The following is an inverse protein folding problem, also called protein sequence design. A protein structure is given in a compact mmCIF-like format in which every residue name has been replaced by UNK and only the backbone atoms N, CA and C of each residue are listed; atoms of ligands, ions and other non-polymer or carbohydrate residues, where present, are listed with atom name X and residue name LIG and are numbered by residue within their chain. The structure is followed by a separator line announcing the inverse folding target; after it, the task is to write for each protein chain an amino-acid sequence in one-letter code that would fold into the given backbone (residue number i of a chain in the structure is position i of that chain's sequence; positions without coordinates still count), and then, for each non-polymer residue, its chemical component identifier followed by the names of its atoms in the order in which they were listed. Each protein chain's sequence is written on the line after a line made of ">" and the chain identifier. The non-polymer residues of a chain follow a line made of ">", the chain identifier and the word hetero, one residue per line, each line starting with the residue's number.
data_IF_705302169847
#
_entry.id   IF_705302169847
#
_cell.length_a   1.000
_cell.length_b   1.000
_cell.length_c   1.000
_cell.angle_alpha   90.00
_cell.angle_beta   90.00
_cell.angle_gamma   90.00
#
_symmetry.space_group_name_H-M   'P 1'
#
loop_
_entity.id
_entity.type
_entity.pdbx_description
1 polymer ?
#
# COMPACT_ATOMS: atom_id res chain seq x y z
N UNK A 1 -24.27 -0.43 1.99
CA UNK A 1 -23.99 -1.85 1.77
C UNK A 1 -22.54 -2.72 1.47
N UNK A 2 -21.68 -2.08 0.58
CA UNK A 2 -20.36 -2.57 0.25
C UNK A 2 -19.44 -2.00 1.47
N UNK A 3 -19.33 -1.36 2.22
CA UNK A 3 -18.31 -1.25 3.48
C UNK A 3 -19.10 -2.32 4.51
N UNK A 4 -20.49 -3.09 4.46
CA UNK A 4 -20.57 -4.32 5.39
C UNK A 4 -20.31 -5.46 4.61
N UNK A 5 -20.28 -5.94 3.43
CA UNK A 5 -19.97 -6.76 2.77
C UNK A 5 -18.56 -6.72 2.55
N UNK A 6 -17.44 -5.85 2.86
CA UNK A 6 -15.87 -5.68 2.95
C UNK A 6 -15.77 -5.96 4.43
N UNK A 7 -16.26 -5.66 5.22
CA UNK A 7 -16.52 -5.93 6.69
C UNK A 7 -16.58 -7.36 7.11
N UNK A 8 -17.30 -8.05 6.71
CA UNK A 8 -17.65 -9.61 6.64
C UNK A 8 -16.70 -10.19 5.98
N UNK A 9 -16.64 -10.20 4.53
CA UNK A 9 -15.35 -10.61 4.02
C UNK A 9 -14.14 -10.69 5.00
N UNK A 10 -13.67 -9.16 5.68
CA UNK A 10 -12.47 -8.96 5.93
C UNK A 10 -12.38 -10.24 7.46
N UNK A 11 -13.86 -9.63 8.17
CA UNK A 11 -13.46 -10.58 9.49
C UNK A 11 -13.65 -12.04 9.28
N UNK A 12 -14.49 -12.64 8.63
CA UNK A 12 -15.05 -14.12 8.33
C UNK A 12 -14.09 -15.12 7.61
N UNK A 13 -13.70 -14.69 6.15
CA UNK A 13 -13.08 -15.31 5.21
C UNK A 13 -11.31 -15.03 5.63
N UNK A 14 -10.96 -13.72 5.59
CA UNK A 14 -9.34 -13.80 5.69
C UNK A 14 -8.86 -13.68 7.62
N UNK A 15 -10.12 -12.86 8.65
CA UNK A 15 -9.21 -14.17 9.69
C UNK A 15 -9.97 -14.91 10.69
N UNK A 16 -11.08 -15.09 10.44
CA UNK A 16 -11.90 -16.34 11.16
C UNK A 16 -11.84 -17.87 10.62
N UNK A 17 -11.80 -17.80 9.49
CA UNK A 17 -11.63 -19.29 8.64
C UNK A 17 -9.70 -19.74 9.32
N UNK A 18 -8.74 -18.27 9.30
CA UNK A 18 -7.38 -18.75 9.62
C UNK A 18 -6.89 -19.10 11.25
N UNK A 19 -8.47 -19.03 12.28
CA UNK A 19 -8.21 -19.01 13.54
C UNK A 19 -8.20 -17.60 14.36
N UNK A 20 -8.78 -16.53 13.78
CA UNK A 20 -8.75 -15.50 14.26
C UNK A 20 -7.62 -14.69 14.58
N UNK A 21 -7.72 -13.86 15.87
CA UNK A 21 -6.77 -12.85 16.32
C UNK A 21 -5.52 -13.61 15.45
N UNK A 22 -4.43 -12.35 15.35
CA UNK A 22 -3.00 -12.96 14.91
C UNK A 22 -2.64 -13.88 14.21
N UNK A 23 -3.87 -14.62 13.36
CA UNK A 23 -3.83 -15.48 12.55
C UNK A 23 -3.73 -15.14 10.94
N UNK A 24 -3.84 -14.65 11.00
CA UNK A 24 -4.49 -14.01 9.29
C UNK A 24 -3.12 -14.13 8.30
N UNK A 25 -3.13 -14.58 7.00
CA UNK A 25 -2.51 -14.68 5.96
C UNK A 25 -1.66 -13.63 5.11
N UNK A 26 -2.26 -12.73 5.44
CA UNK A 26 -2.80 -11.55 4.92
C UNK A 26 -3.17 -9.98 5.76
N UNK A 27 -3.25 -8.92 5.33
CA UNK A 27 -3.69 -8.10 5.75
C UNK A 27 -5.61 -7.95 5.59
N UNK A 28 -6.45 -8.27 6.36
CA UNK A 28 -7.77 -8.17 6.48
C UNK A 28 -8.53 -7.22 5.78
N UNK A 29 -7.86 -6.06 5.97
CA UNK A 29 -8.73 -4.35 5.27
C UNK A 29 -7.93 -4.44 3.45
N UNK A 30 -6.89 -5.24 3.93
CA UNK A 30 -6.62 -4.76 2.30
C UNK A 30 -7.17 -5.80 1.59
N UNK A 31 -7.27 -7.27 1.95
CA UNK A 31 -8.04 -8.32 1.15
C UNK A 31 -9.40 -8.33 0.87
N UNK A 32 -10.19 -7.23 1.85
CA UNK A 32 -11.34 -6.69 1.64
C UNK A 32 -11.29 -5.69 0.31
N UNK A 33 -10.67 -4.74 0.39
CA UNK A 33 -10.96 -3.49 -0.49
C UNK A 33 -10.09 -4.35 -1.49
N UNK A 34 -9.76 -5.02 -1.73
CA UNK A 34 -9.14 -6.08 -3.20
C UNK A 34 -10.10 -6.71 -3.72
N UNK A 35 -10.92 -7.30 -2.54
CA UNK A 35 -12.25 -8.17 -3.25
C UNK A 35 -13.41 -7.38 -3.52
N UNK A 36 -13.54 -5.68 -2.95
CA UNK A 36 -14.56 -4.81 -3.49
C UNK A 36 -14.16 -4.41 -4.51
N UNK A 37 -13.01 -4.15 -5.26
CA UNK A 37 -12.17 -3.32 -6.29
C UNK A 37 -12.58 -4.30 -7.08
N UNK A 38 -12.20 -5.88 -7.20
CA UNK A 38 -12.50 -6.68 -8.28
C UNK A 38 -13.82 -7.11 -8.61
N UNK A 39 -14.90 -7.18 -7.55
CA UNK A 39 -16.46 -7.37 -7.60
C UNK A 39 -17.11 -6.49 -7.89
N UNK A 40 -16.86 -5.17 -7.36
CA UNK A 40 -17.43 -3.78 -7.84
C UNK A 40 -16.77 -2.85 -7.83
N UNK A 41 -15.47 -3.00 -8.85
CA UNK A 41 -14.84 -2.00 -9.94
C UNK A 41 -15.61 -0.32 -10.55
N UNK A 42 -16.65 -0.86 -10.99
CA UNK A 42 -17.26 0.58 -11.10
C UNK A 42 -18.22 1.66 -9.87
N UNK A 43 -17.94 0.97 -8.95
CA UNK A 43 -18.55 1.92 -7.95
C UNK A 43 -17.54 2.27 -6.73
N UNK A 44 -16.03 1.18 -6.53
CA UNK A 44 -14.97 1.88 -5.77
C UNK A 44 -14.18 2.54 -6.55
N UNK A 45 -14.27 2.43 -8.12
CA UNK A 45 -13.62 3.90 -8.92
C UNK A 45 -14.09 4.75 -8.90
N UNK A 46 -15.30 5.54 -8.77
CA UNK A 46 -16.26 6.38 -9.02
C UNK A 46 -16.01 7.10 -8.16
N UNK A 47 -15.55 8.59 -8.16
CA UNK A 47 -15.16 9.32 -6.80
C UNK A 47 -15.84 10.41 -7.36
N UNK A 48 -16.43 11.17 -6.50
CA UNK A 48 -17.34 12.15 -6.86
C UNK A 48 -16.57 13.51 -5.85
N UNK A 49 -16.07 14.47 -6.30
CA UNK A 49 -15.39 15.85 -5.93
C UNK A 49 -16.61 16.88 -6.09
N UNK A 50 -16.71 17.88 -5.15
CA UNK A 50 -17.37 18.65 -5.53
C UNK A 50 -18.58 18.72 -6.38
N UNK A 51 -19.53 17.46 -6.25
CA UNK A 51 -20.34 17.06 -6.87
C UNK A 51 -20.50 16.70 -8.65
N UNK A 52 -19.12 16.61 -8.95
CA UNK A 52 -18.90 16.30 -10.31
C UNK A 52 -18.16 15.10 -9.96
N UNK A 53 -17.61 13.37 -10.86
CA UNK A 53 -16.92 12.91 -11.07
C UNK A 53 -15.80 13.19 -11.98
N UNK A 54 -14.73 13.07 -10.70
CA UNK A 54 -13.20 13.77 -11.44
C UNK A 54 -12.49 12.48 -11.63
N UNK A 55 -11.37 12.20 -12.23
CA UNK A 55 -9.96 11.54 -12.09
C UNK A 55 -9.55 11.26 -11.16
N UNK A 56 -8.85 10.93 -10.35
CA UNK A 56 -7.73 10.17 -9.05
C UNK A 56 -6.47 11.22 -9.89
N UNK A 57 -5.39 11.91 -8.85
CA UNK A 57 -4.55 12.35 -9.17
C UNK A 57 -3.64 11.71 -10.00
N UNK A 58 -3.91 9.97 -9.73
CA UNK A 58 -2.71 9.20 -10.11
C UNK A 58 -2.91 8.96 -11.83
N UNK A 59 -4.54 8.95 -11.94
CA UNK A 59 -5.01 8.94 -13.58
C UNK A 59 -5.05 9.74 -14.37
N UNK A 60 -4.38 10.61 -13.65
CA UNK A 60 -4.56 11.75 -14.75
C UNK A 60 -2.67 12.17 -14.94
N UNK A 61 -1.86 11.53 -13.86
CA UNK A 61 -0.45 11.42 -14.01
C UNK A 61 -0.01 10.13 -15.05
N UNK A 62 -0.99 9.29 -15.25
CA UNK A 62 -0.70 8.31 -16.17
C UNK A 62 -1.16 8.61 -17.39
N UNK A 63 -1.83 9.27 -17.48
CA UNK A 63 -2.47 9.85 -18.88
C UNK A 63 -1.27 11.14 -19.72
N UNK A 64 -0.21 11.27 -18.86
CA UNK A 64 0.98 12.57 -19.21
C UNK A 64 0.64 13.29 -18.64
N UNK A 65 -0.35 14.21 -17.89
CA UNK A 65 -0.85 15.22 -17.53
C UNK A 65 -0.58 15.62 -16.37
N UNK A 66 -0.24 16.94 -15.89
CA UNK A 66 0.67 17.21 -14.57
C UNK A 66 -0.51 17.82 -13.79
N UNK A 67 -0.37 17.13 -12.56
CA UNK A 67 -1.00 17.66 -11.48
C UNK A 67 -0.32 18.59 -10.49
N UNK A 68 -1.22 19.28 -9.73
CA UNK A 68 -0.61 20.21 -8.69
C UNK A 68 -0.06 19.86 -7.42
N UNK A 69 1.20 19.51 -7.06
CA UNK A 69 1.39 18.73 -5.99
C UNK A 69 1.28 18.88 -4.66
N UNK A 70 0.77 21.09 -4.68
CA UNK A 70 0.95 21.67 -3.69
C UNK A 70 -0.69 20.96 -2.81
N UNK A 71 -1.37 20.76 -3.79
CA UNK A 71 -3.21 20.06 -3.71
C UNK A 71 -2.82 18.46 -2.85
N UNK A 72 -2.40 18.00 -3.91
CA UNK A 72 -1.90 16.46 -2.96
C UNK A 72 -1.54 15.90 -2.02
N UNK A 73 -0.19 17.57 -1.71
CA UNK A 73 0.07 17.42 -0.21
C UNK A 73 -0.48 17.58 0.97
N UNK A 74 -1.77 18.73 0.68
CA UNK A 74 -2.68 19.51 1.28
C UNK A 74 -3.90 18.55 1.35
N UNK A 75 -3.90 17.91 0.11
CA UNK A 75 -5.39 16.53 0.69
C UNK A 75 -6.46 17.36 0.29
N UNK A 76 -6.59 18.70 -0.87
CA UNK A 76 -7.40 18.90 -1.88
C UNK A 76 -7.14 18.22 -2.96
N UNK A 77 -7.27 16.79 -2.83
CA UNK A 77 -7.91 15.84 -4.46
C UNK A 77 -8.76 15.15 -4.17
N UNK A 78 -9.12 14.53 -5.46
CA UNK A 78 -10.31 13.23 -5.52
C UNK A 78 -9.38 11.73 -5.21
N UNK A 79 -10.31 11.30 -3.62
CA UNK A 79 -9.50 10.15 -3.66
C UNK A 79 -10.09 9.54 -2.55
N UNK A 80 -9.60 8.53 -1.76
CA UNK A 80 -10.23 7.54 -0.72
C UNK A 80 -10.01 8.41 0.64
N UNK A 81 -11.26 8.04 1.18
CA UNK A 81 -10.92 8.44 2.21
C UNK A 81 -9.78 7.64 3.26
N UNK A 82 -8.76 9.22 3.85
CA UNK A 82 -7.95 8.72 4.54
C UNK A 82 -6.58 8.43 3.52
N UNK A 83 -6.38 8.73 2.24
CA UNK A 83 -5.23 8.68 1.33
C UNK A 83 -4.91 10.12 0.99
N UNK A 84 -6.34 11.24 0.72
CA UNK A 84 -5.83 12.54 -0.07
C UNK A 84 -4.80 13.25 0.39
N UNK A 85 -4.60 13.48 1.82
CA UNK A 85 -3.59 13.99 2.70
C UNK A 85 -2.46 14.24 2.90
N UNK A 86 -1.33 14.12 2.10
CA UNK A 86 0.11 13.61 2.29
C UNK A 86 0.78 14.06 3.64
N UNK A 87 0.57 15.32 4.01
CA UNK A 87 0.93 15.74 5.62
C UNK A 87 0.28 15.38 6.62
N UNK A 88 -0.94 15.32 6.65
CA UNK A 88 -1.68 14.35 7.93
C UNK A 88 -1.04 12.73 7.97
N UNK A 89 -0.76 12.30 6.40
CA UNK A 89 -0.25 10.72 6.75
C UNK A 89 1.08 10.68 7.43
N UNK A 90 1.84 12.03 7.03
CA UNK A 90 3.23 11.85 7.47
C UNK A 90 3.20 12.66 8.98
N UNK A 91 2.25 13.44 9.39
CA UNK A 91 2.49 13.27 11.23
C UNK A 91 1.40 12.21 11.46
N UNK A 92 0.69 11.86 11.01
CA UNK A 92 0.29 10.24 11.61
C UNK A 92 1.45 9.43 11.84
N UNK A 93 2.37 9.32 10.66
CA UNK A 93 3.33 8.66 10.87
C UNK A 93 4.60 8.70 11.72
N UNK A 94 5.32 10.08 11.75
CA UNK A 94 6.01 10.56 12.58
C UNK A 94 6.03 10.31 14.19
N UNK A 95 4.48 10.30 14.57
CA UNK A 95 4.00 9.82 15.80
C UNK A 95 4.03 8.31 16.37
N UNK A 96 3.61 7.37 15.30
CA UNK A 96 4.15 6.17 15.17
C UNK A 96 5.57 5.91 15.65
N UNK A 97 6.39 6.28 15.07
CA UNK A 97 7.78 6.07 14.80
C UNK A 97 8.59 6.69 15.85
N UNK A 98 8.05 8.00 16.34
CA UNK A 98 8.45 8.46 17.70
C UNK A 98 8.27 7.64 18.91
N UNK A 99 6.94 7.35 18.86
CA UNK A 99 6.37 6.21 19.82
C UNK A 99 6.64 5.11 19.94
N UNK A 100 7.53 4.38 18.82
CA UNK A 100 8.61 3.24 18.52
C UNK A 100 7.25 1.89 18.53
N UNK A 101 6.35 2.67 17.89
CA UNK A 101 5.09 1.56 17.25
C UNK A 101 5.72 0.87 15.79
N UNK A 102 6.02 1.18 15.23
CA UNK A 102 6.12 0.72 13.66
C UNK A 102 8.04 1.25 13.54
N UNK A 103 8.75 0.38 12.78
CA UNK A 103 9.90 0.14 12.48
C UNK A 103 10.08 0.87 11.19
N UNK A 104 11.05 1.79 11.31
CA UNK A 104 11.35 2.63 9.91
C UNK A 104 11.86 1.96 8.99
N UNK A 105 12.65 0.66 8.89
CA UNK A 105 13.15 -0.62 7.77
C UNK A 105 12.22 -0.96 6.82
N UNK A 106 10.74 -0.88 7.08
CA UNK A 106 9.83 -0.97 6.05
C UNK A 106 9.41 0.07 5.08
N UNK A 107 8.89 0.68 5.92
CA UNK A 107 8.65 2.24 4.89
C UNK A 107 9.69 2.93 4.06
N UNK A 108 10.72 2.93 5.07
CA UNK A 108 12.17 3.94 4.41
C UNK A 108 12.42 2.66 3.12
N UNK A 109 12.79 1.23 2.83
CA UNK A 109 13.19 0.32 1.63
C UNK A 109 12.16 0.59 1.09
N UNK A 110 10.89 0.43 1.22
CA UNK A 110 9.69 0.14 0.31
C UNK A 110 9.69 1.83 -0.94
N UNK A 111 9.57 3.02 0.18
CA UNK A 111 9.30 4.05 -0.35
C UNK A 111 10.92 4.43 -1.67
N UNK A 112 11.74 4.35 -0.90
CA UNK A 112 13.48 3.90 -1.98
C UNK A 112 13.48 3.12 -3.14
N UNK A 113 12.51 2.24 -2.49
CA UNK A 113 12.81 0.90 -3.94
C UNK A 113 11.86 1.50 -5.18
N UNK A 114 10.71 2.23 -4.65
CA UNK A 114 10.00 2.63 -5.47
C UNK A 114 10.32 3.85 -6.49
N UNK A 115 10.73 4.73 -5.43
CA UNK A 115 11.40 5.98 -5.80
C UNK A 115 12.56 5.56 -6.67
N UNK A 116 13.50 4.76 -6.94
CA UNK A 116 14.21 4.49 -7.52
C UNK A 116 14.06 3.32 -8.98
N UNK A 117 12.65 2.89 -9.04
CA UNK A 117 12.04 2.23 -9.86
C UNK A 117 11.02 3.22 -10.82
N UNK A 118 10.44 4.54 -10.26
CA UNK A 118 9.86 5.68 -10.84
C UNK A 118 11.03 6.23 -11.68
N UNK A 119 12.25 6.56 -10.99
CA UNK A 119 12.94 7.29 -11.79
C UNK A 119 13.97 6.93 -13.19
N UNK A 120 13.75 5.64 -12.80
CA UNK A 120 14.11 4.64 -14.23
C UNK A 120 13.26 4.31 -15.42
N UNK A 121 12.10 3.76 -14.66
CA UNK A 121 11.09 3.42 -15.66
C UNK A 121 9.96 4.08 -15.64
N UNK A 122 9.77 5.50 -15.29
CA UNK A 122 8.55 5.84 -15.42
C UNK A 122 8.32 6.70 -17.05
N UNK A 123 7.17 6.95 -17.20
CA UNK A 123 6.77 7.38 -18.53
C UNK A 123 8.04 8.96 -18.55
N UNK A 124 8.22 9.59 -17.09
CA UNK A 124 9.08 10.84 -17.01
C UNK A 124 10.29 10.78 -16.72
N UNK A 125 11.19 9.54 -17.39
CA UNK A 125 12.60 9.43 -16.49
C UNK A 125 13.62 10.73 -15.68
N UNK A 126 13.64 10.28 -14.67
CA UNK A 126 14.65 11.84 -13.57
C UNK A 126 13.86 13.27 -13.89
N UNK A 127 12.30 13.08 -13.42
CA UNK A 127 11.90 13.86 -13.57
C UNK A 127 11.31 14.36 -11.75
N UNK A 128 12.02 15.02 -10.65
CA UNK A 128 11.66 15.13 -9.75
C UNK A 128 10.28 15.11 -9.44
N UNK A 129 9.53 16.18 -10.13
CA UNK A 129 8.51 16.71 -9.66
C UNK A 129 7.57 15.60 -9.81
N UNK A 130 7.36 14.89 -10.96
CA UNK A 130 6.98 13.63 -11.03
C UNK A 130 6.87 12.32 -10.31
N UNK A 131 7.92 12.50 -9.70
CA UNK A 131 8.51 11.08 -8.13
C UNK A 131 7.89 11.86 -7.33
N UNK A 132 7.26 13.34 -7.08
CA UNK A 132 7.10 13.67 -5.75
C UNK A 132 5.39 13.55 -5.67
N UNK A 133 4.91 14.12 -6.87
CA UNK A 133 3.34 13.35 -7.41
C UNK A 133 2.96 11.89 -6.75
N UNK A 134 3.91 10.87 -7.55
CA UNK A 134 3.54 9.76 -7.14
C UNK A 134 3.99 9.23 -6.46
N UNK A 135 4.78 9.75 -5.17
CA UNK A 135 4.99 9.58 -4.07
C UNK A 135 3.89 9.87 -2.97
N UNK A 136 3.28 11.15 -3.03
CA UNK A 136 2.05 11.59 -2.34
C UNK A 136 0.54 11.08 -2.88
N UNK A 137 0.24 10.36 -4.66
CA UNK A 137 -0.94 9.90 -4.85
C UNK A 137 -0.73 8.53 -4.90
N UNK A 138 -2.03 7.99 -4.60
CA UNK A 138 -2.52 6.49 -4.86
C UNK A 138 -1.96 5.93 -3.58
N UNK A 139 -2.02 6.71 -2.42
CA UNK A 139 -2.38 5.86 -0.87
C UNK A 139 -0.98 4.88 -0.51
N UNK A 140 0.09 5.29 -1.55
CA UNK A 140 1.29 4.99 -1.18
C UNK A 140 2.16 4.72 0.46
N UNK A 141 1.93 6.42 0.47
CA UNK A 141 2.15 7.01 2.07
C UNK A 141 1.36 6.02 3.19
N UNK A 142 -0.05 6.36 2.86
CA UNK A 142 -0.35 5.20 3.75
C UNK A 142 -0.44 3.50 3.49
N UNK A 143 -0.39 3.50 2.63
CA UNK A 143 0.27 2.00 2.70
C UNK A 143 1.68 1.64 3.14
N UNK A 144 2.50 2.31 2.81
CA UNK A 144 3.82 2.06 3.51
C UNK A 144 4.16 2.43 5.20
N UNK A 145 3.54 3.13 5.65
CA UNK A 145 3.58 3.62 7.14
C UNK A 145 2.07 2.65 8.01
N UNK A 146 1.61 2.67 6.84
CA UNK A 146 -0.02 2.09 7.87
C UNK A 146 -0.34 0.57 7.75
N UNK A 147 -0.01 0.20 6.71
CA UNK A 147 -0.76 -1.56 6.62
C UNK A 147 0.43 -2.06 6.59
N UNK A 148 1.34 -2.01 5.61
CA UNK A 148 2.57 -2.55 4.93
C UNK A 148 3.54 -3.04 6.87
N UNK A 149 3.49 -2.30 7.81
CA UNK A 149 3.80 -2.59 8.75
C UNK A 149 3.07 -3.20 10.00
N UNK A 150 2.26 -3.78 9.60
CA UNK A 150 1.04 -4.80 10.43
C UNK A 150 1.83 -5.80 11.18
N UNK A 151 1.96 -6.08 12.09
CA UNK A 151 2.60 -7.00 12.71
C UNK A 151 2.36 -8.20 12.38
N UNK A 152 1.40 -8.69 12.05
CA UNK A 152 1.08 -9.90 11.95
C UNK A 152 1.49 -10.54 10.66
N UNK A 153 1.54 -9.51 9.61
CA UNK A 153 1.24 -9.80 8.15
C UNK A 153 3.06 -9.59 7.39
N UNK A 154 3.95 -9.03 8.28
CA UNK A 154 5.17 -8.20 7.79
C UNK A 154 6.15 -9.39 8.23
N UNK A 155 7.78 -8.95 7.96
CA UNK A 155 8.62 -10.27 8.40
C UNK A 155 9.31 -10.46 9.66
N UNK A 156 9.60 -11.18 10.72
CA UNK A 156 10.09 -11.23 12.24
C UNK A 156 11.52 -10.12 12.03
N UNK A 157 12.14 -10.70 10.72
CA UNK A 157 13.80 -10.44 10.94
C UNK A 157 13.99 -9.17 10.00
N UNK A 158 15.26 -8.47 10.19
CA UNK A 158 15.55 -7.21 10.17
C UNK A 158 16.13 -7.04 8.52
N UNK A 159 16.51 -8.40 7.96
CA UNK A 159 17.14 -8.92 6.82
C UNK A 159 15.35 -9.02 5.73
N UNK A 160 14.60 -9.79 6.38
CA UNK A 160 13.21 -9.95 5.85
C UNK A 160 12.48 -8.92 5.80
N UNK A 161 12.50 -7.75 6.42
CA UNK A 161 12.10 -6.58 6.25
C UNK A 161 12.56 -5.40 5.22
N UNK A 162 13.88 -5.47 4.68
CA UNK A 162 14.39 -5.43 4.17
C UNK A 162 14.15 -6.02 2.31
N UNK A 163 14.25 -7.31 2.16
CA UNK A 163 14.10 -8.23 1.46
C UNK A 163 12.50 -7.82 0.77
N UNK A 164 11.33 -7.59 1.96
CA UNK A 164 9.87 -7.18 1.71
C UNK A 164 9.72 -5.73 1.28
N UNK A 165 10.39 -4.74 2.04
CA UNK A 165 9.86 -3.28 1.24
C UNK A 165 10.50 -3.33 -0.29
N UNK A 166 12.12 -3.70 -0.47
CA UNK A 166 12.10 -4.04 -1.97
C UNK A 166 10.88 -4.46 -2.80
N UNK A 167 10.84 -5.91 -2.47
CA UNK A 167 9.42 -6.44 -3.30
C UNK A 167 8.12 -5.64 -3.42
N UNK A 168 7.93 -4.79 -1.86
CA UNK A 168 6.70 -3.83 -2.42
C UNK A 168 6.92 -2.82 -3.55
N UNK A 169 8.22 -2.30 -3.29
CA UNK A 169 8.41 -0.84 -4.13
C UNK A 169 8.21 -1.55 -5.48
N UNK A 170 9.09 -2.50 -6.05
CA UNK A 170 8.85 -3.11 -7.28
C UNK A 170 7.66 -3.65 -7.71
N UNK A 171 6.93 -4.46 -6.97
CA UNK A 171 5.55 -4.67 -6.98
C UNK A 171 4.70 -3.44 -7.36
N UNK A 172 4.87 -2.65 -6.32
CA UNK A 172 4.19 -1.14 -6.65
C UNK A 172 4.57 -0.27 -7.94
N UNK A 173 5.44 -0.04 -8.24
CA UNK A 173 6.20 0.22 -9.70
C UNK A 173 5.59 -0.38 -10.73
N UNK A 174 5.64 -2.10 -10.59
CA UNK A 174 5.15 -2.84 -12.05
C UNK A 174 3.41 -2.81 -12.00
N UNK A 175 2.82 -2.62 -10.61
CA UNK A 175 1.43 -2.67 -10.91
C UNK A 175 1.09 -0.71 -11.51
N UNK A 176 1.71 -0.16 -11.13
CA UNK A 176 1.18 1.24 -11.53
C UNK A 176 1.81 1.83 -12.96
N UNK A 177 2.50 1.39 -12.91
CA UNK A 177 3.73 1.52 -14.68
C UNK A 177 2.75 0.30 -15.96
N UNK A 178 2.66 -0.53 -15.42
CA UNK A 178 2.10 -1.40 -16.57
C UNK A 178 0.91 -2.30 -16.27
N UNK A 179 0.62 -1.79 -14.93
CA UNK A 179 -1.21 -2.53 -15.01
C UNK A 179 -2.07 -1.76 -14.95
N UNK A 180 -3.46 -1.89 -15.39
CA UNK A 180 -4.60 -1.26 -15.80
C UNK A 180 -5.05 -0.39 -14.70
N UNK A 181 -4.90 -0.53 -13.81
CA UNK A 181 -5.67 -0.09 -12.33
C UNK A 181 -4.79 1.02 -12.00
N UNK A 182 -4.39 2.42 -11.54
CA UNK A 182 -3.75 3.32 -11.44
C UNK A 182 -2.99 2.78 -9.93
N UNK A 183 -4.31 2.45 -8.82
CA UNK A 183 -3.83 1.68 -7.75
C UNK A 183 -3.22 0.62 -7.80
N UNK A 184 -1.78 0.65 -7.67
CA UNK A 184 -1.15 -0.68 -7.47
C UNK A 184 -0.96 -1.06 -5.88
N UNK A 185 -0.49 -0.15 -4.67
CA UNK A 185 0.00 -0.33 -3.97
C UNK A 185 -1.17 -1.59 -2.98
N UNK A 186 -2.32 -1.61 -3.19
CA UNK A 186 -2.92 -2.56 -2.25
C UNK A 186 -2.58 -4.18 -2.86
N UNK A 187 -2.71 -4.24 -4.07
CA UNK A 187 -2.18 -5.47 -4.62
C UNK A 187 -0.84 -6.12 -4.32
N UNK A 188 -0.03 -5.12 -4.29
CA UNK A 188 1.45 -5.51 -4.31
C UNK A 188 1.38 -5.94 -2.75
N UNK A 189 1.28 -4.87 -1.50
CA UNK A 189 0.83 -5.54 -0.04
C UNK A 189 0.14 -6.94 -0.21
N UNK A 190 -0.98 -7.26 -0.60
CA UNK A 190 -1.10 -8.54 -0.32
C UNK A 190 -0.33 -9.35 -1.32
N UNK A 191 0.03 -9.43 -2.03
CA UNK A 191 1.32 -10.19 -3.03
C UNK A 191 2.42 -10.23 -1.88
N UNK A 192 2.97 -9.19 -1.62
CA UNK A 192 3.95 -9.68 -0.79
C UNK A 192 3.69 -10.42 0.77
N UNK A 193 2.56 -10.31 1.28
CA UNK A 193 1.95 -10.59 2.83
C UNK A 193 2.02 -12.33 2.40
N UNK A 194 1.49 -12.75 1.29
CA UNK A 194 1.85 -14.28 0.93
C UNK A 194 2.90 -14.56 0.44
N UNK A 195 3.93 -13.63 0.39
CA UNK A 195 5.43 -14.46 0.54
C UNK A 195 6.24 -14.13 1.41
N UNK A 196 5.76 -13.56 2.82
CA UNK A 196 6.23 -13.53 4.05
C UNK A 196 6.53 -14.81 4.45
N UNK A 197 6.25 -15.78 4.61
CA UNK A 197 6.79 -17.01 5.20
C UNK A 197 7.62 -17.97 4.42
N UNK A 198 7.98 -17.76 3.22
CA UNK A 198 9.28 -17.75 2.67
C UNK A 198 10.28 -16.85 2.59
N UNK A 199 10.20 -15.81 2.85
CA UNK A 199 10.99 -14.64 2.97
C UNK A 199 11.54 -14.72 5.05
N UNK A 200 10.64 -15.40 5.85
CA UNK A 200 10.96 -15.85 7.13
C UNK A 200 11.88 -16.61 7.05
N UNK A 201 11.41 -17.96 6.01
CA UNK A 201 12.11 -19.12 6.08
C UNK A 201 13.58 -18.84 5.60
N UNK A 202 13.75 -17.91 4.53
CA UNK A 202 14.95 -18.24 4.45
C UNK A 202 15.91 -17.19 5.00
N UNK A 203 15.60 -16.14 5.33
CA UNK A 203 16.09 -14.94 6.87
C UNK A 203 16.34 -15.32 8.10
N UNK A 204 16.07 -16.09 8.71
CA UNK A 204 15.90 -16.96 9.79
C UNK A 204 16.89 -17.89 9.70
N UNK A 205 17.91 -17.66 10.44
CA UNK A 205 19.05 -18.67 10.41
C UNK A 205 18.90 -20.10 11.98
N UNK A 206 18.19 -20.74 10.89
CA UNK A 206 17.82 -22.07 11.62
C UNK A 206 16.68 -22.80 11.34
N UNK A 207 16.16 -22.79 10.27
CA UNK A 207 15.20 -23.45 9.69
C UNK A 207 13.75 -23.94 10.85
N UNK A 208 12.58 -23.53 10.44
CA UNK A 208 11.68 -24.21 10.88
C UNK A 208 10.94 -22.72 12.12
N UNK A 209 10.11 -22.40 11.70
CA UNK A 209 9.00 -21.49 12.79
C UNK A 209 8.31 -22.50 12.91
N UNK A 210 8.46 -23.23 14.37
CA UNK A 210 7.95 -24.11 15.03
C UNK A 210 6.69 -22.93 15.35
N UNK A 211 5.42 -23.69 14.65
CA UNK A 211 4.27 -22.98 14.60
C UNK A 211 3.57 -23.88 16.01
N UNK A 212 3.87 -23.23 17.21
CA UNK A 212 3.38 -23.95 18.26
C UNK A 212 1.38 -23.94 18.41
N UNK A 213 1.09 -25.33 17.83
CA UNK A 213 -0.03 -25.90 18.13
C UNK A 213 -0.91 -25.46 19.64
#
# INVERSE_FOLDING_TARGET
>A
WLPVIGGLFAIIVVKQFYGGLGQNFMNPALAARCFLLISFTGRMTNFVFDGMTSSTPLAILKNGESFDLIRMFIGNTVGTIGETSAIALLIGAMYLIVKKVIKVTIPLTYLLTFSIFTLILSPCPFDAYYLACELCGGGLIFGAFFMATDYVTSPMDQKGQLIYGILLGVLTGLFRFFGTSAEGVSYAIIISNLLVPLIDKLTLKGGVVKWKK
#
